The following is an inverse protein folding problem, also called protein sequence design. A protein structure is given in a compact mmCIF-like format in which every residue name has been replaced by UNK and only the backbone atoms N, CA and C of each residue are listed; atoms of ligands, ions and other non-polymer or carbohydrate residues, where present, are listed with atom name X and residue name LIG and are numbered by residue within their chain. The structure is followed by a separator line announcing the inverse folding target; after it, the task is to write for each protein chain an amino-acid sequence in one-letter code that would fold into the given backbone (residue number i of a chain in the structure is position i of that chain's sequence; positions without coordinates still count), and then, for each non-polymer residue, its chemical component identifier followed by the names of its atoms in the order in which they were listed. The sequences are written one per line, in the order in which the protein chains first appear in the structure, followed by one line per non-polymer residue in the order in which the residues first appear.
data_IF_902219767236
#
_entry.id   IF_902219767236
#
_cell.length_a   1.000
_cell.length_b   1.000
_cell.length_c   1.000
_cell.angle_alpha   90.00
_cell.angle_beta   90.00
_cell.angle_gamma   90.00
#
_symmetry.space_group_name_H-M   'P 1'
#
loop_
_entity.id
_entity.type
_entity.pdbx_description
1 polymer ?
#
# COMPACT_ATOMS: atom_id res chain seq x y z
N UNK A 1 4.67 16.65 29.00
CA UNK A 1 4.70 17.70 28.30
C UNK A 1 5.35 18.39 27.49
N UNK A 2 5.33 18.26 26.15
CA UNK A 2 5.93 18.75 25.08
C UNK A 2 5.39 20.25 25.94
N UNK A 3 7.05 21.17 25.63
CA UNK A 3 6.56 22.60 26.44
C UNK A 3 6.62 23.41 24.95
N UNK A 4 6.31 22.67 23.64
CA UNK A 4 6.15 23.50 22.28
C UNK A 4 5.70 22.99 21.25
N UNK A 5 4.67 23.50 20.69
CA UNK A 5 4.69 22.66 19.71
C UNK A 5 5.41 22.46 18.18
N UNK A 6 5.53 21.95 17.53
CA UNK A 6 6.82 21.08 16.58
C UNK A 6 6.73 22.13 15.51
N UNK A 7 7.08 23.07 14.83
CA UNK A 7 6.99 23.56 13.78
C UNK A 7 6.84 22.69 12.72
N UNK A 8 8.04 22.00 12.44
CA UNK A 8 7.70 20.96 11.73
C UNK A 8 8.33 19.28 12.09
N UNK A 9 7.72 18.35 11.24
CA UNK A 9 8.33 17.05 11.32
C UNK A 9 8.45 16.35 10.33
N UNK A 10 9.66 15.74 10.18
CA UNK A 10 9.81 14.19 9.05
C UNK A 10 9.66 13.11 9.80
N UNK A 11 8.56 12.18 8.78
CA UNK A 11 8.63 10.94 9.03
C UNK A 11 9.39 10.04 8.39
N UNK A 12 10.42 9.43 8.59
CA UNK A 12 11.05 8.77 7.83
C UNK A 12 10.41 6.98 7.73
N UNK A 13 10.09 6.88 6.63
CA UNK A 13 10.10 5.52 5.88
C UNK A 13 10.55 4.93 4.40
N UNK A 14 11.08 4.35 4.31
CA UNK A 14 12.16 4.63 3.07
C UNK A 14 12.47 3.01 2.51
N UNK A 15 11.22 2.02 2.88
CA UNK A 15 11.10 1.02 2.69
C UNK A 15 10.11 0.71 1.04
N UNK A 16 8.86 -0.41 1.19
CA UNK A 16 8.12 -0.48 0.45
C UNK A 16 7.33 0.59 0.19
N UNK A 17 6.46 0.82 -0.89
CA UNK A 17 5.27 0.90 -1.27
C UNK A 17 4.00 0.90 -0.10
N UNK A 18 3.48 -0.63 0.24
CA UNK A 18 2.67 -0.80 0.52
C UNK A 18 3.29 -0.09 2.33
N UNK A 19 4.40 -0.45 2.61
CA UNK A 19 5.37 -0.13 4.06
C UNK A 19 4.51 1.97 3.94
N UNK A 20 5.09 2.63 3.35
CA UNK A 20 5.18 3.88 3.41
C UNK A 20 2.83 3.68 3.04
N UNK A 21 2.72 3.41 2.37
CA UNK A 21 0.68 3.79 2.84
C UNK A 21 0.79 3.44 3.84
N UNK A 22 0.89 2.20 4.75
CA UNK A 22 0.16 2.17 5.98
C UNK A 22 1.33 3.09 7.20
N UNK A 23 2.04 3.80 6.35
CA UNK A 23 2.71 4.91 7.86
C UNK A 23 1.92 5.81 7.65
N UNK A 24 1.11 6.59 6.11
CA UNK A 24 0.56 8.00 6.50
C UNK A 24 -0.54 8.35 7.13
N UNK A 25 -1.53 7.44 8.10
CA UNK A 25 -1.57 7.85 9.20
C UNK A 25 -1.31 8.59 10.01
N UNK A 26 0.37 8.43 10.17
CA UNK A 26 0.74 8.97 11.09
C UNK A 26 0.91 10.72 10.29
N UNK A 27 0.51 10.66 9.31
CA UNK A 27 0.89 12.29 8.90
C UNK A 27 -0.81 13.06 9.50
N UNK A 28 -1.51 12.51 8.95
CA UNK A 28 -3.00 12.55 9.63
C UNK A 28 -3.25 12.97 11.50
N UNK A 29 -2.92 11.67 11.78
CA UNK A 29 -2.51 12.04 13.03
C UNK A 29 -1.73 13.24 13.44
N UNK A 30 -0.81 13.51 13.07
CA UNK A 30 -0.22 14.34 13.28
C UNK A 30 -0.44 15.93 13.32
N UNK A 31 -1.26 16.02 11.59
CA UNK A 31 -1.86 17.25 11.45
C UNK A 31 -3.64 17.00 12.86
N UNK A 32 -4.13 16.47 12.55
CA UNK A 32 -5.07 16.27 13.40
C UNK A 32 -5.01 17.46 14.87
N UNK A 33 -3.60 16.80 15.37
CA UNK A 33 -3.25 16.61 16.65
C UNK A 33 -2.46 18.30 16.99
N UNK A 34 -1.70 18.85 15.81
CA UNK A 34 -0.99 20.01 15.39
C UNK A 34 -1.40 20.82 13.96
N UNK A 35 -2.52 21.29 13.74
CA UNK A 35 -2.89 21.51 13.18
C UNK A 35 -2.14 22.68 12.11
N UNK A 36 -1.14 23.43 12.46
CA UNK A 36 -0.23 24.26 12.03
C UNK A 36 0.97 23.26 11.62
N UNK A 37 1.65 22.19 12.45
CA UNK A 37 2.65 22.23 11.70
C UNK A 37 3.14 21.00 10.31
N UNK A 38 4.02 21.39 9.55
CA UNK A 38 4.62 21.20 8.64
C UNK A 38 5.05 19.88 8.59
N UNK A 39 4.25 18.56 7.69
CA UNK A 39 5.10 17.44 7.50
C UNK A 39 5.76 17.32 6.88
N UNK A 40 7.10 16.94 6.62
CA UNK A 40 8.24 16.50 5.80
C UNK A 40 7.73 14.76 5.75
N UNK A 41 7.83 13.74 5.06
CA UNK A 41 7.91 12.49 4.47
C UNK A 41 8.99 12.28 3.27
N UNK A 42 9.75 11.19 4.65
CA UNK A 42 11.34 11.05 3.82
C UNK A 42 11.13 9.32 3.49
N UNK A 43 11.08 9.60 1.99
CA UNK A 43 10.91 8.34 1.49
C UNK A 43 11.89 8.23 0.29
N UNK A 44 12.01 7.29 -0.63
CA UNK A 44 12.70 6.33 -1.87
C UNK A 44 12.08 7.31 -2.97
N UNK A 45 12.92 7.81 -4.18
CA UNK A 45 12.15 8.41 -5.41
C UNK A 45 10.73 7.82 -6.08
N UNK A 46 11.19 6.07 -6.23
CA UNK A 46 10.10 5.39 -6.68
C UNK A 46 8.54 5.21 -5.50
N UNK A 47 8.95 5.75 -4.56
CA UNK A 47 7.20 6.06 -3.91
C UNK A 47 6.71 7.49 -3.51
N UNK A 48 7.59 8.44 -4.23
CA UNK A 48 7.19 10.14 -4.36
C UNK A 48 5.62 9.95 -4.34
N UNK A 49 4.82 9.42 -5.55
CA UNK A 49 3.86 9.90 -6.15
C UNK A 49 2.50 9.22 -4.95
N UNK A 50 2.87 7.99 -4.31
CA UNK A 50 1.77 7.87 -3.28
C UNK A 50 1.92 8.67 -1.94
N UNK A 51 3.59 9.14 -1.78
CA UNK A 51 3.56 10.20 -0.50
C UNK A 51 2.87 11.62 -0.88
N UNK A 52 2.67 11.73 -2.29
CA UNK A 52 2.61 13.59 -2.64
C UNK A 52 0.53 13.18 -2.92
N UNK A 53 0.26 12.16 -2.77
CA UNK A 53 -1.07 12.06 -3.11
C UNK A 53 -1.88 11.88 -1.48
N UNK A 54 -1.31 11.78 -0.53
CA UNK A 54 -1.11 11.98 0.74
C UNK A 54 -1.64 13.44 1.12
N UNK A 55 -2.60 14.03 1.59
CA UNK A 55 -2.73 15.39 1.91
C UNK A 55 -2.16 15.96 2.93
N UNK A 56 -1.92 15.00 3.91
CA UNK A 56 -1.49 15.65 5.28
C UNK A 56 -0.37 16.03 5.39
N UNK A 57 0.81 15.72 3.94
CA UNK A 57 2.51 15.96 3.50
C UNK A 57 2.32 16.80 2.83
N UNK A 58 3.11 18.02 3.31
CA UNK A 58 3.18 19.01 2.64
C UNK A 58 4.88 19.15 2.17
N UNK A 59 5.62 18.18 2.46
CA UNK A 59 6.89 18.15 1.24
C UNK A 59 7.42 16.33 1.74
N UNK A 60 7.72 16.25 -0.02
CA UNK A 60 8.25 14.68 -0.04
C UNK A 60 9.84 14.99 -0.23
N UNK A 61 10.45 14.00 0.75
CA UNK A 61 12.28 14.73 0.99
C UNK A 61 12.55 12.75 0.45
N UNK A 62 13.54 13.30 -0.99
CA UNK A 62 14.24 12.21 -0.81
C UNK A 62 15.49 11.64 -0.22
N UNK A 63 15.45 10.20 0.43
CA UNK A 63 16.59 9.69 1.56
C UNK A 63 17.92 10.18 0.42
N UNK A 64 17.88 10.34 -0.45
CA UNK A 64 19.17 10.46 -1.38
C UNK A 64 19.79 11.97 -0.85
N UNK A 65 18.89 12.76 -1.11
CA UNK A 65 18.96 14.46 -0.81
C UNK A 65 19.23 14.27 1.09
N UNK A 66 18.58 13.93 1.73
CA UNK A 66 18.70 13.71 3.27
C UNK A 66 20.21 13.32 3.52
N UNK A 67 20.87 12.34 2.53
CA UNK A 67 22.12 11.83 3.05
C UNK A 67 23.16 12.84 2.74
N UNK A 68 23.07 13.94 2.06
CA UNK A 68 23.67 14.05 1.25
C UNK A 68 24.08 15.52 1.38
N UNK A 69 22.53 16.36 1.34
CA UNK A 69 22.14 17.54 1.62
C UNK A 69 21.49 17.99 2.79
N UNK A 70 21.46 19.49 2.92
CA UNK A 70 20.80 19.92 4.03
C UNK A 70 19.63 20.06 3.45
N UNK A 71 18.45 19.19 4.18
CA UNK A 71 16.83 19.01 3.49
C UNK A 71 16.11 20.16 4.65
N UNK A 72 15.43 20.55 4.10
CA UNK A 72 14.45 21.54 4.98
C UNK A 72 12.86 20.78 4.31
N UNK A 73 11.62 21.42 5.59
CA UNK A 73 10.53 21.19 5.48
C UNK A 73 9.79 22.43 5.04
N UNK A 74 9.18 22.54 4.02
CA UNK A 74 8.96 23.90 3.79
C UNK A 74 9.26 25.29 3.62
N UNK A 75 10.82 25.25 3.48
CA UNK A 75 11.94 25.98 3.93
C UNK A 75 12.89 26.00 4.83
N UNK A 76 11.98 25.37 6.38
CA UNK A 76 12.22 25.33 7.24
C UNK A 76 13.45 24.09 7.87
N UNK A 77 14.55 24.45 8.65
CA UNK A 77 15.53 23.00 9.45
C UNK A 77 14.41 22.23 9.90
N UNK A 78 14.51 20.88 10.04
CA UNK A 78 13.80 20.26 10.53
C UNK A 78 13.83 20.35 11.97
N UNK A 79 12.99 20.28 12.79
CA UNK A 79 12.58 20.37 13.96
C UNK A 79 12.44 18.99 15.26
N UNK A 80 11.92 17.96 14.03
CA UNK A 80 11.20 16.91 14.90
C UNK A 80 11.94 15.45 13.41
N UNK A 81 12.05 14.37 13.93
CA UNK A 81 12.24 13.44 13.02
C UNK A 81 11.79 11.75 13.87
N UNK A 82 10.68 11.49 13.14
CA UNK A 82 10.35 10.50 13.20
C UNK A 82 11.15 9.19 12.69
N UNK A 83 11.95 8.04 13.00
CA UNK A 83 12.35 6.96 12.58
C UNK A 83 11.70 5.64 12.51
N UNK A 84 10.32 5.48 11.69
CA UNK A 84 9.26 4.79 11.44
C UNK A 84 10.04 3.38 10.64
N UNK A 85 11.29 3.81 9.64
CA UNK A 85 11.77 2.08 9.69
C UNK A 85 13.08 2.79 10.45
N UNK A 86 13.89 2.08 11.17
CA UNK A 86 15.13 2.13 12.07
C UNK A 86 16.09 1.97 10.69
N UNK A 87 16.75 3.09 10.03
CA UNK A 87 18.29 2.80 9.31
C UNK A 87 19.11 3.84 10.44
N UNK A 88 20.15 2.77 10.29
CA UNK A 88 21.62 3.42 11.10
C UNK A 88 21.44 4.91 10.30
N UNK A 89 21.91 4.80 9.20
CA UNK A 89 22.71 5.82 8.29
C UNK A 89 22.39 7.39 8.76
N UNK A 90 20.36 7.02 8.39
CA UNK A 90 19.36 7.64 8.76
C UNK A 90 19.87 8.45 10.13
N UNK A 91 20.25 7.76 11.32
CA UNK A 91 19.97 8.08 12.38
C UNK A 91 20.49 8.47 12.86
N UNK A 92 22.33 8.08 12.26
CA UNK A 92 23.73 9.03 12.77
C UNK A 92 23.59 10.21 11.78
N UNK A 93 22.89 10.22 10.38
CA UNK A 93 22.63 11.78 9.77
C UNK A 93 21.95 12.57 10.35
N UNK A 94 20.74 12.36 10.72
CA UNK A 94 19.69 13.10 11.93
C UNK A 94 20.24 13.81 12.76
N UNK A 95 21.64 13.08 14.08
CA UNK A 95 21.80 13.66 14.73
C UNK A 95 23.06 14.69 14.73
N UNK A 96 23.63 14.13 13.61
CA UNK A 96 25.07 15.24 12.20
C UNK A 96 24.11 16.51 11.73
N UNK A 97 23.33 16.38 11.35
CA UNK A 97 22.39 17.51 11.19
C UNK A 97 21.61 18.52 12.29
N UNK A 98 21.90 17.78 13.27
CA UNK A 98 21.52 18.53 14.81
C UNK A 98 20.02 18.71 14.83
N UNK A 99 19.61 17.82 14.08
CA UNK A 99 17.50 17.78 14.42
C UNK A 99 17.00 17.60 16.12
N UNK A 100 16.48 18.60 16.59
CA UNK A 100 15.90 18.86 18.21
C UNK A 100 15.97 17.36 18.58
N UNK A 101 14.57 17.14 17.85
CA UNK A 101 13.92 15.79 18.34
C UNK A 101 14.10 14.92 17.71
N UNK A 102 14.53 13.51 17.90
CA UNK A 102 15.52 12.36 17.29
C UNK A 102 14.32 11.51 17.85
N UNK A 103 13.33 10.39 17.43
CA UNK A 103 12.21 9.91 18.03
C UNK A 103 12.83 8.54 17.22
N UNK A 104 12.72 7.65 18.29
CA UNK A 104 13.35 5.85 17.87
C UNK A 104 12.98 4.88 18.44
N UNK A 105 13.37 3.89 18.64
CA UNK A 105 12.61 2.66 19.65
C UNK A 105 14.09 1.67 19.80
N UNK A 106 13.63 1.51 21.11
CA UNK A 106 14.64 1.28 22.34
C UNK A 106 14.84 -0.55 21.77
N UNK A 107 14.74 -0.91 21.32
CA UNK A 107 15.03 -2.07 20.08
C UNK A 107 16.45 -1.97 19.26
N UNK A 108 16.94 -0.84 19.02
CA UNK A 108 17.89 -0.24 17.66
C UNK A 108 19.23 0.14 18.96
N UNK A 109 19.99 -0.47 19.36
CA UNK A 109 21.28 -0.14 19.88
C UNK A 109 21.47 1.37 19.67
N UNK A 110 21.94 1.24 18.44
CA UNK A 110 22.58 2.89 17.82
C UNK A 110 21.32 3.82 18.16
N UNK A 111 20.16 3.32 18.28
CA UNK A 111 18.82 4.80 18.68
C UNK A 111 19.36 5.12 19.82
N UNK A 112 20.09 4.44 20.88
CA UNK A 112 20.53 4.66 22.28
C UNK A 112 21.76 5.87 22.36
N UNK A 113 22.47 6.15 21.40
CA UNK A 113 23.34 6.90 20.56
C UNK A 113 22.80 8.34 19.82
N UNK A 114 21.85 7.85 19.32
CA UNK A 114 21.41 8.58 17.74
C UNK A 114 20.05 9.83 17.95
N UNK A 115 18.94 8.82 18.95
CA UNK A 115 17.94 9.22 19.23
C UNK A 115 18.18 9.76 20.57
N UNK A 116 17.21 11.20 21.01
CA UNK A 116 16.86 11.61 22.27
C UNK A 116 15.45 11.01 23.06
N UNK A 117 14.14 10.75 22.49
CA UNK A 117 13.30 10.32 22.76
C UNK A 117 13.41 8.65 21.97
N UNK A 118 12.90 7.73 22.80
CA UNK A 118 13.03 6.55 22.76
C UNK A 118 11.92 5.97 23.37
N UNK A 119 10.68 5.19 22.25
CA UNK A 119 9.59 4.52 22.71
C UNK A 119 9.73 2.60 22.59
N UNK A 120 9.16 2.18 23.49
CA UNK A 120 9.54 0.79 24.08
C UNK A 120 8.55 0.16 22.80
N UNK A 121 8.99 -0.10 21.47
CA UNK A 121 8.29 -0.58 20.61
C UNK A 121 8.88 -1.78 20.05
N UNK A 122 8.45 -2.95 20.53
CA UNK A 122 8.89 -4.24 18.76
C UNK A 122 8.12 -4.78 17.93
N UNK A 123 8.18 -4.72 16.69
CA UNK A 123 8.10 -5.20 15.39
C UNK A 123 7.90 -6.59 15.45
N UNK A 124 9.31 -7.72 16.08
CA UNK A 124 9.25 -8.73 15.83
C UNK A 124 8.40 -9.74 16.78
N UNK A 125 7.73 -9.42 18.10
CA UNK A 125 7.14 -10.55 19.68
C UNK A 125 5.50 -9.53 19.23
N UNK A 126 4.85 -8.08 18.38
CA UNK A 126 3.92 -7.86 18.18
C UNK A 126 2.64 -8.28 17.50
N UNK A 127 2.11 -8.50 18.34
CA UNK A 127 0.27 -9.33 17.36
C UNK A 127 -0.14 -7.63 16.67
N UNK A 128 -0.02 -6.39 17.15
CA UNK A 128 -0.47 -5.41 16.34
C UNK A 128 0.09 -5.24 14.85
N UNK A 129 -0.84 -4.55 13.83
CA UNK A 129 -1.10 -4.30 12.68
C UNK A 129 0.11 -3.01 12.51
N UNK A 130 0.84 -3.18 11.36
CA UNK A 130 2.27 -2.60 11.08
C UNK A 130 1.63 -0.92 11.18
N UNK A 131 0.13 -0.49 10.59
CA UNK A 131 -0.26 0.82 10.65
C UNK A 131 -0.08 1.39 11.78
N UNK A 132 -0.52 -0.06 13.31
CA UNK A 132 -0.62 0.73 14.45
C UNK A 132 0.94 0.57 15.29
N UNK A 133 1.53 0.02 14.97
CA UNK A 133 3.20 0.24 15.34
C UNK A 133 3.24 1.11 14.96
N UNK A 134 3.09 2.00 13.68
CA UNK A 134 3.61 2.98 13.19
C UNK A 134 2.97 4.24 14.03
N UNK A 135 1.79 4.14 14.56
CA UNK A 135 1.23 5.16 15.09
C UNK A 135 1.63 5.65 16.64
N UNK A 136 2.28 4.39 17.02
CA UNK A 136 2.69 4.39 18.43
C UNK A 136 4.20 5.31 18.91
N UNK A 137 4.71 5.45 17.70
CA UNK A 137 6.05 6.08 17.67
C UNK A 137 5.93 7.07 17.82
N UNK A 138 4.87 8.49 17.37
CA UNK A 138 4.81 9.98 17.80
C UNK A 138 4.32 9.60 19.35
N UNK A 139 4.38 8.88 20.34
CA UNK A 139 3.78 8.95 21.30
C UNK A 139 4.88 9.85 22.49
N UNK A 140 5.92 10.20 22.41
CA UNK A 140 6.68 11.26 22.58
C UNK A 140 5.84 12.70 22.80
N UNK A 141 5.36 12.67 21.54
CA UNK A 141 4.74 14.14 20.95
C UNK A 141 3.38 14.57 21.94
N UNK A 142 3.07 13.28 22.89
CA UNK A 142 1.57 13.22 23.13
C UNK A 142 0.65 13.11 22.36
N UNK A 143 0.61 12.21 21.40
CA UNK A 143 0.16 11.48 20.29
C UNK A 143 -0.76 10.26 20.83
N UNK A 144 -2.03 9.92 20.73
CA UNK A 144 -2.44 8.83 21.09
C UNK A 144 -1.70 7.40 20.49
N UNK A 145 -2.02 6.41 21.31
CA UNK A 145 -1.18 5.19 20.79
C UNK A 145 -1.74 4.42 20.68
N UNK A 146 -3.07 4.33 20.58
CA UNK A 146 -3.73 2.71 20.41
C UNK A 146 -5.36 3.57 19.85
N UNK A 147 -4.96 2.86 18.46
CA UNK A 147 -6.16 2.89 17.64
C UNK A 147 -6.93 1.31 16.90
N UNK A 148 -8.09 1.69 16.38
CA UNK A 148 -8.80 0.12 15.81
C UNK A 148 -8.34 0.64 14.72
N UNK A 149 -8.28 -0.84 14.00
CA UNK A 149 -7.87 -0.81 12.40
C UNK A 149 -9.02 0.15 11.35
N UNK A 150 -10.02 0.22 11.89
CA UNK A 150 -11.24 0.77 11.30
C UNK A 150 -10.78 2.31 11.42
N UNK A 151 -10.74 2.45 12.72
CA UNK A 151 -10.09 4.02 12.64
C UNK A 151 -9.20 4.57 11.50
N UNK A 152 -8.02 3.55 11.89
CA UNK A 152 -6.97 4.53 11.01
C UNK A 152 -7.38 3.69 9.23
N UNK A 153 -8.24 3.21 9.17
CA UNK A 153 -8.72 2.97 7.58
C UNK A 153 -9.11 4.20 7.46
N UNK A 154 -9.77 5.07 8.27
CA UNK A 154 -10.48 6.85 7.58
C UNK A 154 -9.16 7.40 7.80
N UNK A 155 -8.24 7.47 7.86
CA UNK A 155 -7.06 8.60 7.93
C UNK A 155 -6.35 8.66 6.58
N UNK A 156 -6.82 8.41 5.72
CA UNK A 156 -5.85 7.99 4.19
C UNK A 156 -6.07 9.25 3.82
N UNK A 157 -7.47 9.42 3.47
CA UNK A 157 -7.95 10.72 2.52
C UNK A 157 -6.92 10.75 1.11
N UNK A 158 -6.46 9.57 0.47
CA UNK A 158 -5.69 9.82 -0.71
C UNK A 158 -5.97 10.87 -1.76
N UNK A 159 -5.57 11.48 -2.63
CA UNK A 159 -6.07 12.33 -3.30
C UNK A 159 -5.03 12.18 -4.50
N UNK A 160 -5.13 11.19 -5.41
CA UNK A 160 -4.78 11.23 -6.65
C UNK A 160 -4.28 12.33 -7.45
N UNK A 161 -3.62 12.35 -8.45
CA UNK A 161 -3.39 12.69 -10.02
C UNK A 161 -4.13 12.88 -10.86
N UNK A 162 -5.19 13.89 -11.53
CA UNK A 162 -5.87 13.62 -12.66
C UNK A 162 -5.53 12.30 -13.45
N UNK A 163 -6.03 11.53 -13.93
CA UNK A 163 -5.88 10.33 -15.15
C UNK A 163 -5.79 10.93 -16.18
N UNK A 164 -5.01 10.67 -16.46
CA UNK A 164 -4.52 10.60 -18.26
C UNK A 164 -6.07 10.05 -19.08
N UNK A 165 -6.21 11.18 -19.63
CA UNK A 165 -7.46 10.70 -20.88
C UNK A 165 -6.99 9.43 -21.72
N UNK A 166 -6.15 8.57 -22.06
CA UNK A 166 -5.98 7.72 -23.18
C UNK A 166 -6.29 6.42 -21.71
N UNK A 167 -6.24 6.56 -20.42
CA UNK A 167 -6.37 5.47 -19.67
C UNK A 167 -7.44 5.45 -18.69
N UNK A 168 -8.26 6.81 -18.97
CA UNK A 168 -9.62 7.12 -18.76
C UNK A 168 -10.50 6.48 -20.13
N UNK A 169 -10.23 5.96 -20.90
CA UNK A 169 -10.90 5.45 -22.01
C UNK A 169 -10.70 4.17 -21.91
N UNK A 170 -9.90 3.32 -21.47
CA UNK A 170 -9.55 2.05 -20.88
C UNK A 170 -10.60 1.33 -20.35
N UNK A 171 -11.40 2.12 -19.59
CA UNK A 171 -12.18 1.96 -18.25
C UNK A 171 -13.55 2.28 -18.88
N UNK A 172 -13.51 2.87 -19.70
CA UNK A 172 -15.14 3.06 -20.20
C UNK A 172 -15.09 2.21 -21.74
N UNK A 173 -14.04 2.02 -22.29
CA UNK A 173 -13.88 0.96 -24.02
C UNK A 173 -14.82 -0.37 -23.90
N UNK A 174 -15.69 -0.20 -25.19
CA UNK A 174 -16.90 -1.14 -25.54
C UNK A 174 -15.79 -2.53 -26.03
N UNK A 175 -14.53 -1.96 -26.66
CA UNK A 175 -13.91 -2.87 -27.47
C UNK A 175 -13.30 -4.77 -27.09
N UNK A 176 -13.79 -4.74 -26.20
CA UNK A 176 -12.95 -6.07 -25.99
C UNK A 176 -13.95 -7.10 -25.57
N UNK A 177 -15.11 -6.91 -26.34
CA UNK A 177 -16.08 -7.75 -26.90
C UNK A 177 -16.63 -8.07 -28.03
N UNK A 178 -15.58 -8.86 -28.79
CA UNK A 178 -16.12 -8.86 -30.41
C UNK A 178 -16.98 -9.96 -30.41
N UNK A 179 -17.59 -10.66 -29.70
CA UNK A 179 -18.50 -11.52 -29.89
C UNK A 179 -20.30 -10.77 -29.91
N UNK A 180 -20.65 -9.31 -29.57
CA UNK A 180 -21.78 -9.19 -29.20
C UNK A 180 -21.86 -7.23 -28.75
N UNK A 181 -21.97 -6.41 -29.97
CA UNK A 181 -21.80 -4.99 -30.13
C UNK A 181 -23.29 -4.55 -29.44
N UNK A 182 -24.23 -5.37 -29.30
CA UNK A 182 -25.61 -5.45 -28.63
C UNK A 182 -25.69 -4.78 -27.01
N UNK A 183 -24.41 -4.99 -26.67
CA UNK A 183 -23.98 -5.70 -24.77
C UNK A 183 -23.25 -4.12 -24.21
N UNK A 184 -23.63 -2.74 -24.84
CA UNK A 184 -23.33 -1.67 -24.67
C UNK A 184 -23.65 -1.69 -23.05
N UNK A 185 -23.06 -1.82 -22.17
CA UNK A 185 -23.23 -1.38 -20.67
C UNK A 185 -22.07 -0.57 -19.94
N UNK A 186 -22.24 0.47 -20.17
CA UNK A 186 -20.97 1.73 -19.46
C UNK A 186 -20.61 1.35 -18.07
N UNK A 187 -22.10 0.49 -16.65
CA UNK A 187 -21.97 0.21 -16.15
C UNK A 187 -20.94 -1.00 -15.52
N UNK A 188 -19.94 -1.91 -16.31
CA UNK A 188 -19.05 -2.52 -15.87
C UNK A 188 -18.46 -2.54 -14.90
N UNK A 189 -18.23 -3.70 -13.71
CA UNK A 189 -17.39 -2.78 -12.80
C UNK A 189 -15.70 -3.81 -13.51
N UNK A 190 -14.97 -2.13 -13.34
CA UNK A 190 -13.69 -2.47 -13.27
C UNK A 190 -12.97 -2.81 -12.22
N UNK A 191 -12.39 -4.21 -12.91
CA UNK A 191 -11.50 -4.91 -11.71
C UNK A 191 -10.11 -5.07 -12.92
N UNK A 192 -9.23 -4.41 -11.64
CA UNK A 192 -7.57 -4.48 -11.73
C UNK A 192 -7.00 -6.12 -10.84
N UNK A 193 -6.64 -6.89 -11.49
CA UNK A 193 -5.86 -8.13 -10.96
C UNK A 193 -4.13 -8.07 -11.06
N UNK A 194 -3.59 -8.01 -9.95
CA UNK A 194 -1.91 -7.64 -9.78
C UNK A 194 -1.47 -8.97 -9.20
N UNK A 195 -1.33 -9.71 -10.21
CA UNK A 195 -0.78 -11.00 -10.09
C UNK A 195 0.75 -11.01 -9.41
N UNK A 196 1.30 -10.46 -9.16
CA UNK A 196 3.53 -10.44 -8.66
C UNK A 196 3.52 -9.30 -7.96
N UNK A 197 4.49 -9.30 -6.91
CA UNK A 197 4.77 -9.49 -5.67
C UNK A 197 6.15 -8.57 -5.80
N UNK A 198 6.89 -8.96 -6.90
CA UNK A 198 8.28 -8.32 -7.14
C UNK A 198 8.83 -9.98 -5.27
N UNK A 199 8.60 -10.80 -5.46
CA UNK A 199 9.05 -11.10 -4.82
C UNK A 199 8.93 -10.78 -2.68
N UNK A 200 8.16 -9.55 -2.60
CA UNK A 200 7.92 -9.35 -1.31
C UNK A 200 6.55 -10.19 -0.68
N UNK A 201 5.80 -10.99 -1.19
CA UNK A 201 4.39 -11.47 -1.23
C UNK A 201 4.27 -12.54 -1.37
N UNK A 202 3.95 -13.55 -0.60
CA UNK A 202 3.43 -15.38 -1.52
C UNK A 202 2.61 -14.28 -2.62
N UNK A 203 2.81 -15.54 -3.62
CA UNK A 203 1.76 -15.15 -4.75
C UNK A 203 1.02 -16.11 -4.90
N UNK A 204 -0.07 -15.66 -5.19
CA UNK A 204 -1.45 -16.38 -5.40
C UNK A 204 -0.93 -17.21 -7.14
N UNK A 205 -0.97 -18.51 -6.84
CA UNK A 205 -1.06 -19.23 -8.61
C UNK A 205 -1.42 -18.63 -9.67
N UNK A 206 -0.59 -18.72 -11.00
CA UNK A 206 -1.58 -17.66 -11.88
C UNK A 206 -2.52 -18.62 -12.69
N UNK A 207 -2.86 -20.07 -12.59
CA UNK A 207 -3.96 -20.94 -12.81
C UNK A 207 -4.90 -20.74 -12.14
N UNK A 208 -4.39 -19.96 -11.14
CA UNK A 208 -6.18 -19.61 -10.33
C UNK A 208 -6.82 -18.15 -10.36
N UNK A 209 -5.92 -17.27 -10.49
CA UNK A 209 -5.87 -15.75 -11.79
C UNK A 209 -6.53 -16.15 -12.99
N UNK A 210 -6.42 -17.08 -13.57
CA UNK A 210 -6.71 -17.39 -14.98
C UNK A 210 -8.35 -18.53 -14.92
N UNK A 211 -7.85 -19.06 -13.47
CA UNK A 211 -9.80 -19.78 -13.28
C UNK A 211 -10.49 -18.78 -12.73
N UNK A 212 -10.15 -17.82 -11.99
CA UNK A 212 -11.13 -16.04 -11.68
C UNK A 212 -11.58 -15.60 -12.76
N UNK A 213 -10.64 -15.92 -14.31
CA UNK A 213 -10.90 -14.84 -15.00
C UNK A 213 -12.02 -15.65 -15.62
N UNK A 214 -12.01 -16.90 -16.06
CA UNK A 214 -12.90 -17.61 -16.69
C UNK A 214 -14.15 -17.98 -16.18
N UNK A 215 -14.13 -17.43 -14.50
CA UNK A 215 -15.38 -17.89 -14.04
C UNK A 215 -16.24 -16.66 -14.01
N UNK A 216 -16.04 -15.46 -13.94
CA UNK A 216 -16.51 -14.20 -14.27
C UNK A 216 -17.16 -13.68 -15.23
N UNK A 217 -18.39 -12.79 -15.26
CA UNK A 217 -19.57 -12.33 -16.17
C UNK A 217 -18.42 -11.08 -16.79
N UNK A 218 -17.43 -11.24 -17.72
CA UNK A 218 -17.34 -10.24 -18.91
C UNK A 218 -18.48 -9.03 -19.19
N UNK A 219 -19.92 -9.52 -18.96
CA UNK A 219 -20.85 -8.64 -19.14
C UNK A 219 -21.05 -7.97 -18.62
N UNK A 220 -20.49 -8.10 -17.17
CA UNK A 220 -20.53 -7.91 -15.79
C UNK A 220 -19.02 -7.16 -15.62
N UNK A 221 -17.91 -7.42 -16.13
CA UNK A 221 -16.93 -6.85 -15.82
C UNK A 221 -15.98 -7.43 -16.78
N UNK A 222 -15.10 -5.55 -16.80
CA UNK A 222 -14.12 -5.51 -17.44
C UNK A 222 -12.79 -5.60 -16.67
N UNK A 223 -11.71 -6.30 -17.06
CA UNK A 223 -10.69 -6.69 -16.19
C UNK A 223 -9.58 -6.37 -16.55
N UNK A 224 -8.66 -5.91 -16.45
CA UNK A 224 -7.17 -5.53 -16.24
C UNK A 224 -6.27 -6.46 -15.67
N UNK A 225 -4.89 -6.77 -16.24
CA UNK A 225 -3.92 -7.37 -15.82
C UNK A 225 -2.64 -6.19 -15.60
N UNK A 226 -2.67 -5.98 -14.74
CA UNK A 226 -1.71 -5.04 -14.09
C UNK A 226 -0.36 -5.67 -13.38
N UNK A 227 0.96 -5.19 -13.77
CA UNK A 227 2.00 -5.49 -13.11
C UNK A 227 3.12 -4.21 -13.99
N UNK A 228 4.96 -4.49 -13.66
CA UNK A 228 5.58 -3.77 -14.08
C UNK A 228 6.01 -4.25 -15.65
N UNK A 229 6.89 -3.50 -16.19
CA UNK A 229 6.91 -3.96 -17.61
C UNK A 229 8.58 -5.28 -17.04
N UNK A 230 8.57 -5.44 -16.16
CA UNK A 230 9.60 -6.48 -15.71
C UNK A 230 8.89 -7.33 -15.76
N UNK A 231 7.96 -7.86 -14.79
CA UNK A 231 6.93 -8.96 -14.65
C UNK A 231 5.79 -9.25 -15.71
N UNK A 232 5.99 -8.60 -17.13
CA UNK A 232 5.38 -8.80 -18.22
C UNK A 232 5.50 -9.87 -18.81
N UNK A 233 6.90 -11.09 -19.18
CA UNK A 233 7.60 -11.88 -19.40
C UNK A 233 6.88 -13.09 -18.29
N UNK A 234 6.95 -12.58 -16.93
CA UNK A 234 6.44 -13.63 -15.94
C UNK A 234 4.71 -13.78 -16.35
N UNK A 235 4.15 -12.98 -16.38
CA UNK A 235 2.35 -13.06 -16.88
C UNK A 235 2.73 -13.83 -18.31
N UNK A 236 3.04 -13.70 -19.16
CA UNK A 236 2.76 -14.62 -20.38
C UNK A 236 2.10 -15.85 -20.46
N UNK A 237 2.14 -16.53 -19.70
CA UNK A 237 1.18 -17.82 -19.85
C UNK A 237 0.14 -17.28 -19.39
N UNK A 238 -0.68 -16.30 -18.14
CA UNK A 238 -1.83 -15.91 -18.28
C UNK A 238 -2.43 -15.15 -19.24
N UNK A 239 -1.99 -14.53 -20.05
CA UNK A 239 -2.55 -13.74 -21.67
C UNK A 239 -2.58 -14.68 -22.31
N UNK A 240 -1.09 -15.89 -22.43
CA UNK A 240 -2.43 -16.99 -23.52
C UNK A 240 -3.15 -17.62 -23.34
N UNK A 241 -3.53 -17.93 -22.01
CA UNK A 241 -4.74 -18.72 -21.47
C UNK A 241 -5.92 -18.52 -21.40
N UNK A 242 -5.69 -16.66 -21.16
CA UNK A 242 -7.09 -15.95 -21.38
C UNK A 242 -6.70 -14.96 -22.46
N UNK A 243 -6.46 -15.19 -23.13
CA UNK A 243 -6.40 -13.89 -24.73
C UNK A 243 -7.40 -12.34 -24.63
N UNK A 244 -7.77 -12.27 -25.20
CA UNK A 244 -8.95 -10.93 -25.00
C UNK A 244 -10.07 -11.03 -24.24
N UNK A 245 -9.87 -11.60 -23.35
CA UNK A 245 -10.87 -11.86 -21.95
C UNK A 245 -10.29 -10.52 -21.16
N UNK A 246 -9.39 -10.23 -21.19
CA UNK A 246 -8.45 -9.30 -20.13
C UNK A 246 -7.73 -7.87 -20.79
N UNK A 247 -7.49 -6.75 -20.33
CA UNK A 247 -6.75 -5.88 -21.11
C UNK A 247 -5.19 -6.11 -20.58
N UNK A 248 -4.64 -6.13 -21.08
CA UNK A 248 -3.01 -5.99 -20.21
C UNK A 248 -2.65 -4.24 -20.65
N UNK A 249 -2.24 -3.92 -19.08
CA UNK A 249 -1.88 -2.50 -18.31
C UNK A 249 -0.39 -2.59 -18.13
N UNK A 250 0.23 -3.94 -18.25
CA UNK A 250 1.62 -4.02 -17.46
C UNK A 250 2.16 -3.09 -18.22
N UNK A 251 3.42 -2.35 -17.18
CA UNK A 251 4.58 -1.29 -17.92
C UNK A 251 3.69 -0.11 -18.43
N UNK A 252 2.66 0.40 -18.60
CA UNK A 252 2.16 1.19 -19.52
C UNK A 252 2.31 2.50 -18.48
N UNK A 253 1.71 2.33 -17.50
CA UNK A 253 1.54 3.80 -16.46
C UNK A 253 2.66 3.62 -15.39
N UNK A 254 3.67 5.05 -15.22
CA UNK A 254 3.82 5.26 -13.65
C UNK A 254 3.11 5.04 -12.33
N UNK A 255 4.09 5.23 -11.30
CA UNK A 255 3.33 5.11 -10.00
C UNK A 255 2.07 6.21 -10.18
N UNK A 256 2.17 7.14 -10.18
CA UNK A 256 1.23 8.45 -9.95
C UNK A 256 -0.28 8.23 -11.36
N UNK A 257 0.03 8.07 -12.17
CA UNK A 257 -0.75 7.46 -13.34
C UNK A 257 -1.26 6.09 -12.82
N UNK A 258 -0.50 4.93 -12.26
CA UNK A 258 -1.73 3.83 -11.58
C UNK A 258 -2.15 4.02 -10.74
N UNK A 259 -1.54 4.93 -9.61
CA UNK A 259 -2.39 4.85 -8.20
C UNK A 259 -4.19 5.86 -8.88
N UNK A 260 -3.94 6.96 -10.00
CA UNK A 260 -5.16 7.35 -10.77
C UNK A 260 -6.10 6.60 -11.15
N UNK A 261 -5.57 5.18 -11.82
CA UNK A 261 -6.44 4.14 -12.53
C UNK A 261 -6.78 3.54 -11.17
N UNK A 262 -6.42 3.20 -10.20
CA UNK A 262 -6.64 2.36 -8.87
C UNK A 262 -8.65 3.05 -8.59
N UNK A 263 -7.99 4.68 -8.84
CA UNK A 263 -8.77 5.45 -7.70
C UNK A 263 -10.31 5.53 -9.22
N UNK A 264 -9.88 5.10 -10.25
CA UNK A 264 -11.04 5.15 -11.29
C UNK A 264 -11.51 3.99 -11.69
N UNK A 265 -11.21 3.20 -11.14
CA UNK A 265 -11.46 1.30 -10.78
C UNK A 265 -12.55 1.30 -10.02
N UNK A 266 -13.23 0.11 -9.96
CA UNK A 266 -14.29 -0.38 -8.38
C UNK A 266 -13.16 -1.05 -7.80
N UNK A 267 -12.53 -2.38 -7.68
CA UNK A 267 -11.51 -3.21 -7.22
C UNK A 267 -10.16 -3.73 -7.91
N UNK A 268 -9.73 -4.10 -7.13
CA UNK A 268 -8.64 -4.84 -7.13
C UNK A 268 -8.44 -5.91 -6.25
N UNK A 269 -7.85 -7.02 -7.05
CA UNK A 269 -7.66 -8.34 -6.67
C UNK A 269 -5.65 -8.30 -6.56
N UNK A 270 -5.35 -8.67 -5.51
CA UNK A 270 -3.61 -8.85 -4.49
C UNK A 270 -3.30 -9.44 -3.77
N UNK A 271 -2.13 -10.11 -3.89
CA UNK A 271 -1.31 -10.85 -2.56
C UNK A 271 -0.64 -9.69 -2.03
N UNK A 272 -0.36 -9.01 -0.65
CA UNK A 272 -0.09 -8.60 0.05
C UNK A 272 1.17 -7.71 -0.55
N UNK A 273 0.62 -6.44 -1.56
CA UNK A 273 1.32 -5.66 -2.09
C UNK A 273 1.32 -4.30 -2.22
N UNK A 274 2.09 -3.40 -2.75
CA UNK A 274 1.63 -1.82 -2.66
C UNK A 274 0.66 -2.13 -3.30
N UNK A 275 0.03 -2.12 -4.31
CA UNK A 275 -1.26 -1.84 -5.12
C UNK A 275 -2.56 -2.46 -4.55
N UNK A 276 -2.37 -3.18 -3.37
CA UNK A 276 -3.44 -3.82 -2.24
C UNK A 276 -4.20 -2.49 -1.50
N UNK A 277 -3.06 -1.66 -0.89
CA UNK A 277 -2.48 -1.28 0.12
C UNK A 277 -3.53 0.07 -0.17
N UNK A 278 -2.90 0.70 -1.40
CA UNK A 278 -3.52 1.49 -2.10
C UNK A 278 -5.03 1.98 -2.70
N UNK A 279 -5.35 0.78 -2.91
CA UNK A 279 -6.58 0.61 -3.08
C UNK A 279 -7.59 0.58 -2.56
N UNK A 280 -6.90 0.10 -0.97
CA UNK A 280 -7.89 0.20 0.61
C UNK A 280 -8.23 1.13 0.72
N UNK A 281 -6.74 2.43 0.37
CA UNK A 281 -6.58 3.25 1.01
C UNK A 281 -7.16 4.56 0.23
N UNK A 282 -7.51 4.29 -1.03
CA UNK A 282 -8.75 4.70 -1.77
C UNK A 282 -10.37 4.40 -1.75
N UNK A 283 -10.18 3.63 -0.76
CA UNK A 283 -11.58 3.26 -0.37
C UNK A 283 -12.19 2.36 -1.31
N UNK A 284 -11.39 2.05 -2.69
CA UNK A 284 -11.99 0.81 -3.21
C UNK A 284 -12.43 -0.57 -2.75
N UNK A 285 -12.94 -1.47 -3.58
CA UNK A 285 -12.59 -2.86 -3.23
C UNK A 285 -11.17 -3.63 -3.41
N UNK A 286 -10.97 -3.97 -2.14
CA UNK A 286 -9.35 -3.87 -2.08
C UNK A 286 -9.77 -5.54 -1.78
N UNK A 287 -9.12 -6.78 -2.28
CA UNK A 287 -9.42 -8.03 -2.16
C UNK A 287 -7.58 -8.57 -2.01
N UNK A 288 -7.43 -8.76 -0.51
CA UNK A 288 -5.98 -8.88 -0.09
C UNK A 288 -6.19 -10.56 -0.31
N UNK A 289 -4.89 -11.53 -1.03
CA UNK A 289 -4.48 -12.79 -1.15
C UNK A 289 -3.21 -12.96 0.41
N UNK A 290 -3.68 -13.71 1.76
CA UNK A 290 -2.36 -14.16 2.25
C UNK A 290 -2.41 -15.37 2.60
N UNK A 291 -0.88 -15.79 2.86
CA UNK A 291 -1.20 -17.13 3.80
C UNK A 291 -0.92 -17.04 5.32
N UNK A 292 -1.23 -17.58 5.68
CA UNK A 292 -1.29 -17.16 7.18
C UNK A 292 -0.23 -17.71 8.43
N UNK A 293 1.43 -17.66 7.72
CA UNK A 293 2.12 -18.00 8.37
C UNK A 293 2.98 -16.52 8.70
N UNK A 294 3.86 -16.34 10.02
CA UNK A 294 4.16 -15.26 9.94
C UNK A 294 5.79 -15.25 9.46
N UNK A 295 6.09 -13.64 8.93
CA UNK A 295 5.86 -12.60 9.31
C UNK A 295 4.62 -11.71 8.55
N UNK A 296 4.22 -12.82 7.23
CA UNK A 296 3.48 -12.29 6.24
C UNK A 296 1.71 -12.76 6.16
N UNK A 297 1.36 -12.68 7.49
CA UNK A 297 0.19 -12.55 7.52
C UNK A 297 -0.58 -11.31 7.97
N UNK A 298 -1.64 -11.96 7.52
CA UNK A 298 -2.94 -10.47 7.40
C UNK A 298 -3.00 -10.12 8.82
N UNK A 299 -2.73 -10.39 10.14
CA UNK A 299 -2.96 -9.59 11.22
C UNK A 299 -2.03 -8.68 11.43
N UNK A 300 -0.82 -8.32 10.54
CA UNK A 300 0.43 -7.26 10.32
C UNK A 300 -0.23 -6.95 9.75
N UNK A 301 -0.38 -7.50 8.12
CA UNK A 301 -0.69 -6.42 6.64
C UNK A 301 -1.87 -6.62 6.22
N UNK A 302 -2.99 -6.99 6.91
CA UNK A 302 -4.13 -6.54 6.19
C UNK A 302 -4.25 -5.28 5.28
N UNK A 303 -4.72 -4.81 4.29
CA UNK A 303 -4.82 -3.72 3.71
C UNK A 303 -6.26 -2.89 4.26
N UNK A 304 -6.10 -1.77 4.67
CA UNK A 304 -7.20 -0.91 5.82
C UNK A 304 -8.07 0.02 5.00
N UNK A 305 -8.93 -0.48 4.86
CA UNK A 305 -10.04 0.65 3.91
C UNK A 305 -11.49 -0.08 4.64
N UNK A 306 -12.47 0.95 4.11
CA UNK A 306 -13.79 0.74 4.42
C UNK A 306 -14.23 -0.92 3.51
N UNK A 307 -13.47 -0.75 2.37
CA UNK A 307 -14.56 -1.90 1.63
C UNK A 307 -12.80 -3.20 1.63
N UNK A 308 -11.79 -3.10 2.19
CA UNK A 308 -11.24 -4.33 2.16
C UNK A 308 -11.07 -5.65 2.46
N UNK A 309 -10.89 -6.77 2.20
CA UNK A 309 -11.15 -7.58 2.66
C UNK A 309 -10.33 -8.91 2.37
N UNK A 310 -10.14 -9.82 2.77
CA UNK A 310 -8.84 -10.57 2.80
C UNK A 310 -9.31 -12.00 2.88
N UNK A 311 -8.78 -12.87 2.15
CA UNK A 311 -8.68 -14.07 2.09
C UNK A 311 -7.35 -14.90 2.48
N UNK A 312 -7.51 -15.66 3.41
CA UNK A 312 -6.49 -16.46 4.21
C UNK A 312 -7.20 -18.02 4.60
N UNK A 313 -6.26 -18.70 4.22
CA UNK A 313 -7.20 -20.44 5.09
C UNK A 313 -6.65 -20.08 6.19
N UNK A 314 -7.44 -21.03 7.00
CA UNK A 314 -7.51 -20.70 8.86
C UNK A 314 -5.83 -21.57 9.31
N UNK A 315 -5.75 -22.61 8.49
CA UNK A 315 -4.40 -23.79 8.91
C UNK A 315 -2.73 -22.90 8.84
N UNK A 316 -2.09 -22.79 9.32
CA UNK A 316 -0.79 -22.29 9.41
C UNK A 316 -0.15 -23.69 8.67
N UNK A 317 0.55 -23.51 7.49
CA UNK A 317 1.81 -24.36 6.75
C UNK A 317 2.62 -23.70 6.93
N UNK A 318 3.81 -24.52 6.90
CA UNK A 318 5.42 -24.10 7.30
C UNK A 318 6.24 -24.33 5.82
N UNK A 319 5.41 -25.03 4.69
CA UNK A 319 6.06 -25.47 3.94
C UNK A 319 6.86 -24.46 3.07
N UNK A 320 6.04 -23.17 3.04
CA UNK A 320 6.33 -22.15 2.11
C UNK A 320 7.77 -21.00 2.88
N UNK A 321 8.35 -21.60 4.01
CA UNK A 321 9.65 -21.17 4.90
C UNK A 321 10.75 -21.67 3.92
N UNK A 322 10.58 -22.65 3.16
CA UNK A 322 11.39 -23.45 2.17
C UNK A 322 11.77 -23.10 1.08
N UNK A 323 10.01 -23.35 0.24
CA UNK A 323 10.00 -22.75 -0.60
C UNK A 323 8.79 -22.06 -0.96
N UNK A 324 9.16 -20.48 -1.33
CA UNK A 324 8.23 -19.19 -1.24
C UNK A 324 7.09 -19.44 -2.44
N UNK A 325 7.56 -20.29 -3.61
CA UNK A 325 7.02 -20.58 -4.91
C UNK A 325 6.07 -21.17 -4.81
N UNK A 326 6.22 -22.45 -3.92
CA UNK A 326 5.44 -23.71 -4.01
C UNK A 326 4.26 -23.52 -2.55
N UNK A 327 3.82 -22.28 -2.23
CA UNK A 327 2.91 -21.75 -0.76
C UNK A 327 1.64 -22.81 -1.56
N UNK A 328 1.24 -23.79 -0.86
CA UNK A 328 0.61 -24.48 -0.56
C UNK A 328 -1.11 -23.78 0.39
N UNK A 329 -0.22 -22.66 1.15
CA UNK A 329 -1.44 -21.99 1.67
C UNK A 329 -2.34 -20.79 0.64
N UNK A 330 -1.29 -20.48 -0.50
CA UNK A 330 -1.71 -19.64 -1.22
C UNK A 330 -2.59 -20.34 -2.76
N UNK A 331 -2.39 -21.99 -2.83
CA UNK A 331 -2.87 -22.46 -3.79
C UNK A 331 -4.79 -22.73 -2.68
N UNK A 332 -4.38 -23.01 -1.49
CA UNK A 332 -5.91 -23.52 -1.32
C UNK A 332 -6.94 -22.45 -1.21
N UNK A 333 -6.17 -21.03 -1.87
CA UNK A 333 -7.40 -19.96 -1.60
C UNK A 333 -8.54 -20.28 -2.96
N UNK A 334 -9.37 -20.79 -2.98
CA UNK A 334 -10.01 -20.79 -4.17
C UNK A 334 -10.67 -19.57 -5.26
N UNK A 335 -10.40 -19.35 -6.12
CA UNK A 335 -10.83 -18.75 -7.08
C UNK A 335 -12.66 -18.49 -6.71
N UNK A 336 -13.31 -19.56 -6.83
CA UNK A 336 -14.67 -18.97 -6.20
C UNK A 336 -15.08 -18.39 -4.90
N UNK A 337 -14.13 -18.11 -3.96
CA UNK A 337 -14.40 -17.54 -2.80
C UNK A 337 -14.47 -15.62 -3.12
N UNK A 338 -13.41 -15.42 -4.05
CA UNK A 338 -13.02 -14.35 -4.90
C UNK A 338 -14.43 -13.96 -5.86
N UNK A 339 -14.44 -14.71 -6.51
CA UNK A 339 -15.78 -14.60 -7.26
C UNK A 339 -17.00 -14.06 -6.27
N UNK A 340 -17.64 -15.05 -5.61
CA UNK A 340 -18.53 -14.69 -4.83
C UNK A 340 -18.72 -13.38 -3.80
N UNK A 341 -17.24 -12.71 -3.78
CA UNK A 341 -17.23 -11.58 -3.18
C UNK A 341 -17.24 -10.42 -4.10
N UNK A 342 -16.68 -10.78 -5.48
CA UNK A 342 -16.92 -9.66 -6.89
C UNK A 342 -17.99 -9.68 -7.05
N UNK A 343 -19.16 -10.59 -7.43
CA UNK A 343 -19.86 -10.66 -7.75
C UNK A 343 -21.20 -9.75 -6.98
N UNK A 344 -21.04 -10.20 -5.27
CA UNK A 344 -21.66 -9.45 -4.52
C UNK A 344 -21.39 -7.65 -4.99
N UNK A 345 -20.09 -7.16 -4.99
CA UNK A 345 -20.04 -6.09 -4.99
C UNK A 345 -20.55 -5.79 -6.14
N UNK A 346 -20.24 -6.07 -7.67
CA UNK A 346 -20.92 -5.95 -8.64
C UNK A 346 -22.46 -5.46 -8.76
N UNK A 347 -22.98 -6.67 -7.70
CA UNK A 347 -24.35 -6.18 -7.59
C UNK A 347 -24.90 -4.78 -7.19
N UNK A 348 -24.24 -4.09 -6.17
CA UNK A 348 -24.21 -3.41 -5.64
C UNK A 348 -23.90 -2.16 -5.93
N UNK A 349 -23.92 -1.83 -7.66
CA UNK A 349 -23.51 -0.95 -8.45
C UNK A 349 -24.63 -0.74 -9.32
N UNK A 350 -25.67 -1.77 -9.48
CA UNK A 350 -27.04 -1.41 -10.11
C UNK A 350 -28.13 -1.29 -9.23
#
# INVERSE_FOLDING_TARGET
MLKQVPDNIIISRTDSIGDVVLTLPVAAVLKQHFPGTKIGFMGRSYTRAVIEACPYVDTFIDVTDFMHEAVTVCGEKPAVILHELPVPAIAYRAKKLGIPQRIGTTNRSYHWLTCNRLVRLSRKNSQLHEAQLNLRLPEPLGIRTEWSLAEIGQLYGLKPAPLDPAFAALLQSEEHHPANPALRRPDRYNLILHPKSQGHGREWPLEHFIHLIRLLDLQRFRIFVSGTAKERDRLQPLFDAVGSLVTDITGMMDLAQFIAFIHAADGLVASGTGPLHIAAALGKDAYGLFPPIRPVHPGRWAPLGPRAQVFVLKDACNDCRKDPAGCSCMAGIEPLWLKAALEKAASGII
#
